data_IF_174986709948
#
_entry.id   IF_174986709948
#
_cell.length_a   1.000
_cell.length_b   1.000
_cell.length_c   1.000
_cell.angle_alpha   90.00
_cell.angle_beta   90.00
_cell.angle_gamma   90.00
#
_symmetry.space_group_name_H-M   'P 1'
#
loop_
_entity.id
_entity.type
_entity.pdbx_description
1 polymer ?
#
# COMPACT_ATOMS: atom_id res chain seq x y z
N UNK A 1 -0.66 17.83 -5.90
CA UNK A 1 0.27 16.45 -5.80
C UNK A 1 -0.43 15.20 -4.45
N UNK A 2 -0.04 14.25 -4.72
CA UNK A 2 -0.20 12.91 -3.55
C UNK A 2 0.66 13.31 -2.44
N UNK A 3 1.87 13.71 -2.69
CA UNK A 3 2.99 14.50 -1.61
C UNK A 3 2.32 15.30 -1.05
N UNK A 4 2.06 16.06 -1.79
CA UNK A 4 1.34 17.56 -0.67
C UNK A 4 0.21 16.95 0.13
N UNK A 5 -0.65 16.65 -0.40
CA UNK A 5 -1.36 15.68 0.08
C UNK A 5 -1.84 15.31 1.61
N UNK A 6 -0.36 14.58 1.46
CA UNK A 6 -0.27 13.25 2.27
C UNK A 6 0.31 14.18 3.43
N UNK A 7 1.40 15.46 3.26
CA UNK A 7 1.73 16.15 4.22
C UNK A 7 1.22 17.14 4.80
N UNK A 8 -0.27 17.54 3.87
CA UNK A 8 -0.98 18.28 4.96
C UNK A 8 -2.31 17.12 5.61
N UNK A 9 -2.08 15.63 5.18
CA UNK A 9 -2.96 15.42 6.58
C UNK A 9 -2.05 14.85 7.53
N UNK A 10 -0.31 14.99 7.65
CA UNK A 10 0.49 14.58 8.82
C UNK A 10 -0.42 15.64 9.60
N UNK A 11 0.04 16.88 9.36
CA UNK A 11 -0.28 18.24 9.57
C UNK A 11 -1.41 18.50 10.65
N UNK A 12 -2.51 17.65 10.30
CA UNK A 12 -3.62 17.67 10.73
C UNK A 12 -4.05 16.74 11.73
N UNK A 13 -2.68 16.10 12.06
CA UNK A 13 -2.93 14.51 12.86
C UNK A 13 -2.81 15.13 14.34
N UNK A 14 -3.49 15.34 15.60
CA UNK A 14 -3.69 16.01 16.73
C UNK A 14 -2.08 15.59 17.58
N UNK A 15 -1.67 16.69 18.32
CA UNK A 15 -0.81 15.93 19.19
C UNK A 15 -1.42 15.70 20.49
N UNK A 16 -2.56 15.75 20.92
CA UNK A 16 -2.91 15.61 22.41
C UNK A 16 -2.78 14.58 22.25
N UNK A 17 -2.69 13.78 23.62
CA UNK A 17 -2.79 12.71 24.20
C UNK A 17 -3.33 12.04 25.22
N UNK A 18 -5.31 11.70 24.07
CA UNK A 18 -6.15 11.18 25.17
C UNK A 18 -5.93 10.31 26.14
N UNK A 19 -6.38 8.87 25.44
CA UNK A 19 -6.53 7.31 25.77
C UNK A 19 -5.41 6.36 25.07
N UNK A 20 -5.09 5.70 25.66
CA UNK A 20 -4.10 4.76 25.18
C UNK A 20 -4.93 4.13 23.59
N UNK A 21 -6.25 4.02 23.33
CA UNK A 21 -6.68 3.84 22.01
C UNK A 21 -6.52 4.82 21.05
N UNK A 22 -6.80 6.50 21.18
CA UNK A 22 -6.54 7.13 20.87
C UNK A 22 -4.65 7.52 20.41
N UNK A 23 -4.04 6.88 21.43
CA UNK A 23 -2.18 7.47 20.84
C UNK A 23 -2.32 6.13 20.28
N UNK A 24 -2.38 5.02 20.12
CA UNK A 24 -2.31 3.64 19.18
C UNK A 24 -3.19 3.65 17.84
N UNK A 25 -4.13 4.76 17.79
CA UNK A 25 -4.78 5.15 16.60
C UNK A 25 -4.13 5.96 15.85
N UNK A 26 -3.21 7.10 16.40
CA UNK A 26 -2.26 8.06 16.07
C UNK A 26 -1.12 7.83 15.70
N UNK A 27 -0.80 6.45 16.02
CA UNK A 27 0.51 6.08 16.05
C UNK A 27 0.29 5.09 14.47
N UNK A 28 -0.76 4.43 14.58
CA UNK A 28 -0.96 3.86 13.34
C UNK A 28 -1.23 4.75 12.03
N UNK A 29 -1.82 5.96 12.25
CA UNK A 29 -2.07 6.88 10.86
C UNK A 29 -0.75 7.17 10.65
N UNK A 30 -0.16 7.86 11.12
CA UNK A 30 1.61 7.89 11.14
C UNK A 30 2.53 6.57 10.45
N UNK A 31 2.21 5.82 10.46
CA UNK A 31 3.08 4.70 10.20
C UNK A 31 2.37 4.32 8.76
N UNK A 32 1.01 4.60 8.77
CA UNK A 32 0.31 4.58 6.74
C UNK A 32 1.07 5.53 6.12
N UNK A 33 1.04 6.80 7.12
CA UNK A 33 1.42 8.05 6.21
C UNK A 33 2.80 8.03 5.78
N UNK A 34 3.36 7.61 6.58
CA UNK A 34 5.49 7.23 6.57
C UNK A 34 5.37 5.93 5.41
N UNK A 35 4.85 5.05 5.27
CA UNK A 35 5.09 4.52 4.29
C UNK A 35 4.22 5.05 3.45
N UNK A 36 3.16 5.25 3.09
CA UNK A 36 3.04 6.03 1.47
C UNK A 36 3.85 6.86 1.34
N UNK A 37 4.32 7.67 2.11
CA UNK A 37 5.50 8.88 1.53
C UNK A 37 6.62 7.89 0.91
N UNK A 38 7.07 6.90 1.70
CA UNK A 38 8.03 6.11 1.51
C UNK A 38 8.09 5.75 -0.33
N UNK A 39 6.56 4.99 -0.37
CA UNK A 39 6.57 4.56 -1.77
C UNK A 39 6.64 5.45 -2.54
N UNK A 40 6.00 6.43 -2.47
CA UNK A 40 5.32 7.30 -3.52
C UNK A 40 6.81 8.34 -3.86
N UNK A 41 8.13 8.38 -2.87
CA UNK A 41 9.40 9.09 -3.02
C UNK A 41 10.62 8.00 -3.75
N UNK A 42 9.93 6.69 -3.74
CA UNK A 42 10.92 5.45 -3.94
C UNK A 42 11.52 5.19 -2.92
N UNK A 43 11.80 5.46 -2.16
CA UNK A 43 12.32 4.59 -1.04
C UNK A 43 12.61 3.36 -1.11
N UNK A 44 13.41 3.00 0.29
CA UNK A 44 13.34 1.50 0.03
C UNK A 44 12.43 0.85 1.41
N UNK A 45 11.35 -0.12 0.70
CA UNK A 45 10.81 -0.66 1.17
C UNK A 45 11.01 -1.85 1.60
N UNK A 46 12.34 -2.44 1.29
CA UNK A 46 12.22 -3.80 1.55
C UNK A 46 11.86 -4.61 2.87
N UNK A 47 12.60 -3.83 3.75
CA UNK A 47 12.27 -4.20 5.13
C UNK A 47 10.94 -3.79 6.06
N UNK A 48 9.90 -3.25 4.55
CA UNK A 48 8.70 -3.25 5.23
C UNK A 48 7.49 -4.44 5.13
N UNK A 49 6.78 -4.71 6.01
CA UNK A 49 6.19 -6.03 6.16
C UNK A 49 4.14 -5.63 5.95
N UNK A 50 3.48 -6.81 7.08
CA UNK A 50 2.07 -6.82 7.47
C UNK A 50 2.14 -5.42 8.14
N UNK A 51 2.27 -4.59 9.36
CA UNK A 51 2.82 -3.83 9.62
C UNK A 51 2.31 -2.92 8.77
N UNK A 52 3.06 -2.23 8.14
CA UNK A 52 3.26 -1.45 7.40
C UNK A 52 1.66 -1.31 6.05
N UNK A 53 1.68 -2.69 5.59
CA UNK A 53 0.72 -3.03 4.94
C UNK A 53 -0.73 -2.52 5.59
N UNK A 54 -1.05 -2.97 6.92
CA UNK A 54 -2.17 -2.86 7.31
C UNK A 54 -2.76 -0.82 7.33
N UNK A 55 -1.29 -0.53 8.13
CA UNK A 55 -1.37 0.75 8.26
C UNK A 55 -1.94 2.14 6.64
N UNK A 56 -1.27 1.46 5.85
CA UNK A 56 -1.24 1.71 4.57
C UNK A 56 -2.23 1.76 4.21
N UNK A 57 -3.61 0.54 4.18
CA UNK A 57 -4.41 0.22 3.64
C UNK A 57 -5.68 0.84 4.72
N UNK A 58 -5.39 1.39 6.09
CA UNK A 58 -5.76 2.17 6.72
C UNK A 58 -6.49 3.84 6.46
N UNK A 59 -5.17 4.17 5.67
CA UNK A 59 -5.51 5.31 5.47
C UNK A 59 -5.87 5.69 3.52
N UNK A 60 -5.81 4.54 2.95
CA UNK A 60 -5.87 5.16 1.48
C UNK A 60 -7.13 5.32 1.51
N UNK A 61 -8.26 4.97 1.90
CA UNK A 61 -9.91 5.79 1.72
C UNK A 61 -10.01 6.80 1.13
N UNK A 62 -8.43 7.97 2.55
CA UNK A 62 -8.82 9.38 2.43
C UNK A 62 -7.51 10.14 1.21
N UNK A 63 -7.40 8.49 0.26
CA UNK A 63 -6.27 9.70 -0.79
C UNK A 63 -7.05 9.15 -1.96
N UNK A 64 -7.15 8.09 -2.09
CA UNK A 64 -7.63 7.86 -3.45
C UNK A 64 -8.83 5.81 -3.30
N UNK A 65 -10.24 6.23 -3.31
CA UNK A 65 -10.95 5.36 -2.55
C UNK A 65 -10.73 4.10 -3.50
N UNK A 66 -11.06 4.45 -5.15
CA UNK A 66 -11.37 3.12 -6.15
C UNK A 66 -9.83 2.32 -5.82
N UNK A 67 -8.43 3.02 -5.39
CA UNK A 67 -6.88 2.33 -5.08
C UNK A 67 -7.19 1.80 -3.69
N UNK A 68 -8.28 2.17 -2.73
CA UNK A 68 -8.24 1.61 -1.34
C UNK A 68 -9.20 0.42 -1.87
N UNK A 69 -10.28 0.64 -2.52
CA UNK A 69 -11.07 -0.58 -2.26
C UNK A 69 -10.40 -1.90 -3.31
N UNK A 70 -9.56 -1.91 -4.29
CA UNK A 70 -8.86 -2.91 -4.80
C UNK A 70 -7.99 -3.59 -3.65
N UNK A 71 -6.94 -2.85 -2.84
CA UNK A 71 -6.23 -2.97 -1.79
C UNK A 71 -6.58 -3.40 -0.58
N UNK A 72 -7.72 -3.31 -0.05
CA UNK A 72 -8.25 -3.75 0.38
C UNK A 72 -9.53 -4.85 0.57
N UNK A 73 -9.32 -4.97 -0.85
CA UNK A 73 -10.14 -6.29 -1.32
C UNK A 73 -10.03 -7.45 -0.81
N UNK A 74 -11.14 -8.32 0.10
CA UNK A 74 -10.43 -9.76 0.80
C UNK A 74 -10.21 -10.69 -0.38
N UNK A 75 -11.33 -10.48 -1.47
CA UNK A 75 -10.80 -11.74 -2.55
C UNK A 75 -9.29 -11.73 -3.12
N UNK A 76 -9.26 -10.84 -3.22
CA UNK A 76 -7.71 -10.37 -3.79
C UNK A 76 -6.48 -11.08 -2.49
N UNK A 77 -6.54 -10.47 -1.73
CA UNK A 77 -5.54 -10.76 -0.11
C UNK A 77 -4.63 -11.00 -0.65
N UNK A 78 -4.29 -9.52 -0.92
CA UNK A 78 -2.90 -9.37 -1.40
C UNK A 78 -1.54 -9.23 -0.19
N UNK A 79 -0.55 -10.01 -0.43
CA UNK A 79 0.58 -9.72 0.34
C UNK A 79 1.28 -8.30 0.77
N UNK A 80 1.71 -8.29 2.04
CA UNK A 80 2.49 -6.88 1.85
C UNK A 80 3.29 -6.41 0.43
N UNK A 81 3.97 -7.21 -0.13
CA UNK A 81 4.76 -7.21 -0.92
C UNK A 81 3.87 -6.54 -2.13
N UNK A 82 2.45 -7.40 -2.57
CA UNK A 82 1.72 -7.56 -3.59
C UNK A 82 1.05 -6.07 -3.48
N UNK A 83 0.87 -5.61 -2.11
CA UNK A 83 0.02 -4.33 -2.09
C UNK A 83 0.88 -3.16 -2.46
N UNK A 84 2.29 -3.21 -1.95
CA UNK A 84 3.33 -2.64 -2.35
C UNK A 84 3.51 -1.97 -3.92
N UNK A 85 3.87 -3.39 -4.80
CA UNK A 85 3.91 -3.65 -6.12
C UNK A 85 3.12 -3.05 -6.72
N UNK A 86 1.16 -2.89 -6.24
CA UNK A 86 0.79 -2.83 -7.50
C UNK A 86 0.23 -0.98 -6.79
N UNK A 87 0.90 -0.97 -5.47
CA UNK A 87 0.66 1.10 -5.69
C UNK A 87 1.81 1.77 -6.46
N UNK A 88 3.04 1.45 -6.25
CA UNK A 88 3.92 1.73 -7.19
C UNK A 88 3.41 1.49 -9.08
N UNK A 89 2.91 0.26 -8.96
CA UNK A 89 2.44 0.49 -10.66
C UNK A 89 1.68 1.25 -10.79
N UNK A 90 0.96 1.05 -10.21
CA UNK A 90 -0.38 2.63 -10.24
C UNK A 90 0.07 3.63 -10.28
N UNK A 91 1.02 4.12 -9.46
CA UNK A 91 1.88 5.85 -9.41
C UNK A 91 3.13 5.62 -10.52
N UNK A 92 3.26 4.54 -11.46
CA UNK A 92 3.64 4.92 -12.38
C UNK A 92 4.99 4.71 -12.84
N UNK A 93 5.50 3.72 -11.62
CA UNK A 93 6.98 3.48 -11.43
C UNK A 93 7.65 2.58 -12.23
N UNK A 94 8.63 2.99 -12.79
CA UNK A 94 9.41 1.72 -13.67
C UNK A 94 9.40 0.39 -13.34
N UNK A 95 9.77 -1.02 -13.96
CA UNK A 95 10.64 -1.77 -13.17
C UNK A 95 11.67 -1.32 -12.71
N UNK A 96 12.81 -0.60 -12.84
CA UNK A 96 13.92 -0.75 -12.67
C UNK A 96 13.49 0.03 -10.71
N UNK A 97 12.87 1.21 -10.99
CA UNK A 97 12.64 2.11 -9.95
C UNK A 97 11.82 0.81 -8.50
N UNK A 98 11.13 -0.30 -9.17
CA UNK A 98 10.54 -1.30 -8.13
C UNK A 98 11.35 -1.93 -7.35
N UNK A 99 12.33 -2.60 -8.40
CA UNK A 99 12.98 -3.65 -7.96
C UNK A 99 13.94 -2.67 -6.96
N UNK A 100 14.67 -1.81 -6.97
CA UNK A 100 15.37 -0.93 -6.57
C UNK A 100 15.02 -0.57 -4.79
N UNK A 101 13.21 -0.15 -4.97
CA UNK A 101 12.54 -0.08 -3.18
C UNK A 101 12.60 -1.15 -2.93
N UNK A 102 12.56 -2.32 -3.87
CA UNK A 102 12.52 -3.63 -2.49
C UNK A 102 13.68 -4.24 -2.57
N UNK A 103 14.85 -3.77 -2.97
CA UNK A 103 16.02 -3.77 -2.76
C UNK A 103 16.06 -5.27 -3.34
N UNK A 104 15.37 -6.01 -4.87
CA UNK A 104 14.95 -6.97 -5.42
C UNK A 104 15.73 -7.49 -6.78
N UNK A 105 15.84 -8.39 -7.24
CA UNK A 105 16.22 -8.43 -8.58
C UNK A 105 14.88 -8.89 -9.78
N UNK A 106 15.65 -8.27 -10.87
CA UNK A 106 14.11 -8.29 -12.07
C UNK A 106 13.32 -9.84 -11.51
N UNK A 107 14.17 -10.78 -11.45
CA UNK A 107 13.38 -12.18 -11.55
C UNK A 107 12.27 -11.98 -10.23
N UNK A 108 12.54 -11.46 -9.31
CA UNK A 108 12.11 -11.50 -7.88
C UNK A 108 11.11 -10.68 -8.00
N UNK A 109 10.95 -9.34 -8.62
CA UNK A 109 10.01 -8.69 -8.71
C UNK A 109 8.57 -9.15 -9.90
N UNK A 110 9.29 -9.89 -10.85
CA UNK A 110 8.36 -10.37 -12.01
C UNK A 110 8.02 -11.71 -10.96
N UNK A 111 8.10 -12.14 -9.57
CA UNK A 111 7.24 -13.07 -9.36
C UNK A 111 6.65 -12.54 -8.79
N UNK A 112 6.45 -11.39 -7.75
CA UNK A 112 5.49 -10.71 -7.62
C UNK A 112 4.00 -10.47 -8.41
N UNK A 113 4.97 -9.88 -9.03
CA UNK A 113 3.74 -9.12 -10.18
C UNK A 113 2.87 -10.42 -10.78
N UNK A 114 3.55 -11.35 -10.84
CA UNK A 114 2.81 -12.36 -11.41
C UNK A 114 1.54 -12.92 -10.62
N UNK A 115 2.17 -13.31 -9.02
CA UNK A 115 1.36 -13.69 -8.13
C UNK A 115 0.09 -12.62 -7.86
N UNK A 116 0.71 -11.43 -7.85
CA UNK A 116 -0.38 -10.62 -8.28
C UNK A 116 -1.34 -10.09 -9.08
N UNK A 117 -1.49 -10.40 -9.99
CA UNK A 117 -2.06 -10.82 -11.29
C UNK A 117 -3.05 -12.06 -11.37
N UNK A 118 -2.58 -13.50 -10.70
CA UNK A 118 -2.91 -14.54 -10.83
C UNK A 118 -4.29 -13.83 -9.85
N UNK A 119 -4.05 -13.74 -8.75
CA UNK A 119 -5.27 -13.27 -7.49
C UNK A 119 -6.36 -12.29 -7.92
N UNK A 120 -5.98 -11.15 -9.42
CA UNK A 120 -6.94 -10.95 -9.49
C UNK A 120 -7.58 -11.16 -10.44
N UNK A 121 -7.48 -12.35 -11.71
CA UNK A 121 -7.60 -12.70 -12.61
C UNK A 121 -8.67 -14.44 -11.82
N UNK A 122 -8.14 -15.21 -11.14
CA UNK A 122 -8.74 -15.80 -10.00
C UNK A 122 -10.02 -15.19 -9.54
N UNK A 123 -9.96 -14.07 -9.22
CA UNK A 123 -11.00 -13.06 -8.84
C UNK A 123 -12.56 -13.12 -9.52
N UNK A 124 -12.06 -12.70 -10.90
CA UNK A 124 -12.77 -12.36 -12.31
C UNK A 124 -13.35 -13.24 -12.40
N UNK A 125 -12.49 -14.67 -12.66
CA UNK A 125 -13.07 -15.66 -12.85
C UNK A 125 -13.91 -16.32 -12.21
N UNK A 126 -14.26 -16.32 -10.78
CA UNK A 126 -14.93 -16.66 -9.82
C UNK A 126 -16.39 -15.85 -9.99
N UNK A 127 -15.90 -14.58 -9.88
CA UNK A 127 -17.48 -13.49 -10.40
C UNK A 127 -18.02 -14.16 -11.72
N UNK A 128 -17.33 -14.37 -12.52
CA UNK A 128 -17.74 -14.50 -14.11
C UNK A 128 -18.82 -15.76 -13.97
N UNK A 129 -18.10 -16.51 -13.27
CA UNK A 129 -18.88 -18.33 -13.33
C UNK A 129 -20.07 -17.82 -12.01
N UNK A 130 -20.14 -17.00 -11.63
CA UNK A 130 -21.34 -17.10 -10.41
C UNK A 130 -22.57 -16.06 -11.06
N UNK A 131 -22.54 -15.97 -12.45
CA UNK A 131 -23.16 -15.04 -13.38
C UNK A 131 -23.84 -15.93 -14.50
#
# INVERSE_FOLDING_TARGET
SKINELEQLKQKIPTHNGDTKTADSIEQIKLGIDTLYTILKGGNISQMGKREQQALNAIMPNFDYDLAYILNNPRYAFTPKETFYYLMDHNGMTDEQKANAFCCTSQALRSIKSRMKKKMELSQETLSDSI
#
